data_IF_777681128874
#
_entry.id   IF_777681128874
#
_cell.length_a   1.000
_cell.length_b   1.000
_cell.length_c   1.000
_cell.angle_alpha   90.00
_cell.angle_beta   90.00
_cell.angle_gamma   90.00
#
_symmetry.space_group_name_H-M   'P 1'
#
loop_
_entity.id
_entity.type
_entity.pdbx_description
1 polymer ?
#
# COMPACT_ATOMS: atom_id res chain seq x y z
N UNK A 1 7.30 -3.27 -7.61
CA UNK A 1 7.46 -3.77 -5.92
C UNK A 1 7.63 -5.27 -5.68
N UNK A 2 8.09 -5.42 -4.93
CA UNK A 2 8.69 -6.86 -4.53
C UNK A 2 8.20 -7.20 -2.50
N UNK A 3 8.81 -8.37 -2.57
CA UNK A 3 8.97 -8.64 -0.93
C UNK A 3 10.10 -7.70 -0.06
N UNK A 4 9.43 -6.72 0.65
CA UNK A 4 10.21 -5.96 1.47
C UNK A 4 10.73 -6.53 2.87
N UNK A 5 11.50 -6.90 3.71
CA UNK A 5 11.65 -7.13 4.78
C UNK A 5 11.62 -6.18 6.02
N UNK A 6 11.25 -5.55 6.80
CA UNK A 6 11.12 -4.54 7.63
C UNK A 6 12.35 -4.26 8.57
N UNK A 7 13.19 -3.40 8.91
CA UNK A 7 14.76 -3.70 9.56
C UNK A 7 14.31 -4.21 10.80
N UNK A 8 13.56 -4.20 11.48
CA UNK A 8 13.11 -4.71 12.90
C UNK A 8 12.98 -6.51 12.66
N UNK A 9 12.07 -6.74 11.23
CA UNK A 9 11.99 -7.76 11.56
C UNK A 9 13.16 -8.71 10.81
N UNK A 10 13.55 -10.06 12.02
CA UNK A 10 14.58 -10.98 11.84
C UNK A 10 14.43 -11.58 10.63
N UNK A 11 15.33 -11.93 10.05
CA UNK A 11 15.57 -12.78 9.01
C UNK A 11 14.69 -14.39 8.63
N UNK A 12 15.04 -15.49 9.65
CA UNK A 12 14.79 -16.36 9.97
C UNK A 12 13.12 -16.46 10.17
N UNK A 13 12.26 -14.79 10.85
CA UNK A 13 11.35 -15.16 11.11
C UNK A 13 10.06 -14.66 9.58
N UNK A 14 11.21 -14.09 9.00
CA UNK A 14 10.66 -13.00 7.49
C UNK A 14 10.61 -14.42 6.20
N UNK A 15 11.78 -15.31 6.39
CA UNK A 15 11.95 -16.51 5.46
C UNK A 15 10.25 -17.61 5.44
N UNK A 16 9.97 -17.27 7.08
CA UNK A 16 8.98 -18.20 7.74
C UNK A 16 7.33 -17.50 7.46
N UNK A 17 7.09 -17.20 7.24
CA UNK A 17 5.79 -15.95 7.14
C UNK A 17 5.06 -15.97 5.58
N UNK A 18 3.81 -16.41 5.73
CA UNK A 18 2.94 -16.60 4.63
C UNK A 18 3.64 -15.12 4.12
N UNK A 19 3.55 -14.06 2.94
CA UNK A 19 4.20 -13.18 3.06
C UNK A 19 2.96 -11.93 3.09
N UNK A 20 2.49 -11.39 4.61
CA UNK A 20 1.52 -10.75 4.57
C UNK A 20 2.06 -8.96 4.52
N UNK A 21 2.55 -9.01 4.35
CA UNK A 21 3.96 -7.65 3.77
C UNK A 21 4.29 -7.52 2.73
N UNK A 22 3.50 -7.90 1.55
CA UNK A 22 3.70 -7.24 0.20
C UNK A 22 2.81 -6.43 -0.30
N UNK A 23 3.24 -5.25 -0.57
CA UNK A 23 2.52 -4.36 -1.52
C UNK A 23 2.78 -4.82 -2.76
N UNK A 24 1.82 -4.99 -3.40
CA UNK A 24 1.63 -5.92 -4.80
C UNK A 24 1.83 -5.16 -6.34
N UNK A 25 2.32 -3.44 -5.96
CA UNK A 25 2.12 -2.50 -7.54
C UNK A 25 3.37 -2.95 -7.48
N UNK A 26 3.13 -2.90 -9.38
CA UNK A 26 4.22 -2.86 -10.18
C UNK A 26 5.14 -4.00 -10.10
N UNK A 27 5.36 -5.10 -9.36
CA UNK A 27 5.82 -6.50 -9.96
C UNK A 27 4.79 -7.84 -9.41
N UNK A 28 3.75 -7.33 -9.99
CA UNK A 28 2.68 -8.90 -8.93
C UNK A 28 3.48 -10.35 -9.94
N UNK A 29 4.34 -10.23 -11.23
CA UNK A 29 4.65 -11.30 -11.87
C UNK A 29 6.07 -11.86 -11.19
N UNK A 30 6.71 -11.01 -10.53
CA UNK A 30 7.68 -11.28 -9.93
C UNK A 30 7.98 -11.78 -8.73
N UNK A 31 6.80 -10.99 -8.13
CA UNK A 31 6.13 -11.48 -6.65
C UNK A 31 5.35 -12.90 -6.33
N UNK A 32 4.57 -13.27 -7.68
CA UNK A 32 3.91 -14.19 -8.07
C UNK A 32 5.13 -15.72 -7.66
N UNK A 33 6.27 -15.30 -7.97
CA UNK A 33 7.43 -16.53 -8.00
C UNK A 33 7.24 -16.98 -6.16
N UNK A 34 7.00 -15.78 -5.49
CA UNK A 34 7.26 -15.96 -3.96
C UNK A 34 5.80 -15.92 -3.11
N UNK A 35 4.97 -15.37 -3.44
CA UNK A 35 3.54 -15.04 -2.41
C UNK A 35 2.40 -15.46 -3.19
N UNK A 36 1.82 -16.15 -3.08
CA UNK A 36 0.29 -17.35 -3.14
C UNK A 36 -0.49 -16.26 -3.56
N UNK A 37 -0.68 -15.20 -2.62
CA UNK A 37 -1.72 -14.23 -3.11
C UNK A 37 -1.54 -13.72 -4.47
N UNK A 38 -0.60 -13.12 -4.51
CA UNK A 38 -0.20 -12.44 -6.46
C UNK A 38 0.22 -13.60 -7.17
N UNK A 39 0.09 -14.73 -6.89
CA UNK A 39 0.27 -16.07 -7.34
C UNK A 39 -1.07 -15.99 -8.30
N UNK A 40 -2.24 -16.35 -7.30
CA UNK A 40 -3.68 -16.23 -7.34
C UNK A 40 -4.50 -14.71 -8.47
N UNK A 41 -3.61 -14.24 -7.90
CA UNK A 41 -3.89 -12.66 -8.48
C UNK A 41 -3.42 -12.67 -9.98
N UNK A 42 -2.49 -13.21 -10.50
CA UNK A 42 -1.66 -13.23 -11.71
C UNK A 42 -2.50 -14.62 -12.51
N UNK A 43 -2.37 -15.46 -12.00
CA UNK A 43 -3.36 -16.45 -12.34
C UNK A 43 -4.77 -16.55 -12.85
N UNK A 44 -5.50 -15.66 -11.72
CA UNK A 44 -7.07 -15.40 -11.89
C UNK A 44 -7.08 -13.79 -13.30
N UNK A 45 -6.06 -13.04 -13.50
CA UNK A 45 -5.85 -12.08 -14.46
C UNK A 45 -5.62 -12.66 -15.98
N UNK A 46 -4.76 -13.60 -16.22
CA UNK A 46 -4.64 -14.59 -17.23
C UNK A 46 -5.83 -15.16 -17.12
N UNK A 47 -6.74 -15.90 -16.68
CA UNK A 47 -7.94 -16.73 -17.25
C UNK A 47 -8.89 -15.58 -17.53
N UNK A 48 -9.07 -14.63 -16.95
CA UNK A 48 -10.04 -13.56 -17.62
C UNK A 48 -9.78 -13.06 -18.56
N UNK A 49 -8.42 -12.61 -18.83
CA UNK A 49 -7.93 -11.62 -20.33
C UNK A 49 -8.07 -13.15 -21.29
N UNK A 50 -7.63 -14.59 -20.96
CA UNK A 50 -8.29 -15.73 -21.88
C UNK A 50 -9.17 -15.67 -22.44
N UNK A 51 -10.45 -15.22 -21.41
CA UNK A 51 -11.81 -15.29 -21.93
C UNK A 51 -11.87 -13.99 -22.93
N UNK A 52 -11.80 -13.02 -23.14
CA UNK A 52 -11.94 -11.75 -23.82
C UNK A 52 -12.56 -10.68 -22.30
N UNK A 53 -11.97 -11.20 -21.38
CA UNK A 53 -12.56 -10.51 -20.47
C UNK A 53 -12.04 -9.65 -19.55
N UNK A 54 -12.24 -8.16 -19.10
CA UNK A 54 -11.51 -7.21 -18.46
C UNK A 54 -11.46 -7.69 -17.09
N UNK A 55 -10.09 -8.56 -16.33
CA UNK A 55 -10.11 -8.63 -14.72
C UNK A 55 -10.70 -7.49 -14.20
N UNK A 56 -10.13 -6.28 -14.60
CA UNK A 56 -10.81 -5.42 -13.61
C UNK A 56 -11.91 -4.43 -14.04
N UNK A 57 -12.93 -5.25 -14.35
CA UNK A 57 -14.70 -5.00 -14.29
C UNK A 57 -15.04 -6.00 -12.98
N UNK A 58 -15.80 -4.94 -12.49
CA UNK A 58 -16.23 -4.63 -11.24
C UNK A 58 -17.06 -6.21 -11.15
N UNK A 59 -17.98 -6.47 -12.06
CA UNK A 59 -18.95 -7.69 -11.99
C UNK A 59 -18.09 -8.26 -11.48
N UNK A 60 -17.07 -8.66 -12.20
CA UNK A 60 -15.82 -9.92 -11.77
C UNK A 60 -15.16 -9.65 -10.78
N UNK A 61 -14.77 -8.77 -10.00
CA UNK A 61 -14.35 -8.17 -8.83
C UNK A 61 -15.24 -8.71 -8.10
N UNK A 62 -16.59 -8.04 -7.64
CA UNK A 62 -17.75 -8.64 -6.94
C UNK A 62 -17.75 -9.95 -6.66
N UNK A 63 -17.95 -10.49 -7.80
CA UNK A 63 -18.13 -12.59 -7.86
C UNK A 63 -16.83 -12.92 -6.67
N UNK A 64 -15.99 -12.55 -7.49
CA UNK A 64 -14.64 -13.06 -6.55
C UNK A 64 -14.44 -12.67 -5.33
N UNK A 65 -14.91 -11.57 -4.57
CA UNK A 65 -15.17 -10.94 -3.29
C UNK A 65 -15.88 -12.11 -2.72
N UNK A 66 -17.08 -12.28 -2.83
CA UNK A 66 -18.48 -13.08 -2.50
C UNK A 66 -17.80 -14.68 -2.38
N UNK A 67 -17.33 -14.98 -3.10
CA UNK A 67 -16.64 -16.18 -3.20
C UNK A 67 -15.65 -16.71 -2.58
N UNK A 68 -14.66 -15.11 -1.94
CA UNK A 68 -13.60 -15.43 -1.11
C UNK A 68 -14.42 -15.54 0.70
N UNK A 69 -15.53 -14.54 0.36
CA UNK A 69 -15.87 -14.23 2.34
C UNK A 69 -16.49 -15.36 2.51
N UNK A 70 -17.24 -16.09 1.31
CA UNK A 70 -17.74 -17.56 1.31
C UNK A 70 -16.95 -18.94 1.87
N UNK A 71 -15.37 -18.47 1.47
CA UNK A 71 -14.41 -19.50 2.03
C UNK A 71 -13.71 -19.21 3.34
N UNK A 72 -14.24 -17.74 3.82
CA UNK A 72 -13.48 -17.27 4.52
C UNK A 72 -14.15 -17.60 5.89
N UNK A 73 -15.75 -17.42 5.70
CA UNK A 73 -16.86 -17.75 6.60
C UNK A 73 -16.64 -19.70 7.02
N UNK A 74 -16.50 -20.20 6.14
CA UNK A 74 -16.20 -21.34 6.30
C UNK A 74 -15.58 -22.34 7.09
N UNK A 75 -14.29 -21.30 6.80
CA UNK A 75 -12.82 -21.67 7.79
C UNK A 75 -13.41 -21.21 9.31
N UNK A 76 -13.96 -19.88 9.46
CA UNK A 76 -14.60 -19.55 10.70
C UNK A 76 -15.49 -20.74 11.57
N UNK A 77 -16.34 -21.36 10.61
CA UNK A 77 -17.23 -21.53 11.26
C UNK A 77 -16.58 -23.42 12.05
N UNK A 78 -15.56 -23.41 11.16
CA UNK A 78 -15.04 -24.84 11.35
C UNK A 78 -13.79 -24.74 12.43
N UNK A 79 -13.29 -23.42 12.74
CA UNK A 79 -12.36 -23.11 13.78
C UNK A 79 -13.02 -22.90 14.75
N UNK A 80 -14.28 -22.32 15.01
CA UNK A 80 -14.96 -22.01 15.80
C UNK A 80 -16.03 -23.51 16.51
N UNK A 81 -16.28 -24.11 15.64
CA UNK A 81 -16.59 -25.56 15.85
C UNK A 81 -15.61 -26.40 16.85
N UNK A 82 -14.18 -26.24 15.90
CA UNK A 82 -13.46 -26.68 17.10
C UNK A 82 -12.39 -26.49 18.41
N UNK A 83 -12.85 -25.27 18.69
CA UNK A 83 -12.68 -24.47 19.73
C UNK A 83 -14.22 -23.87 20.77
N UNK A 84 -15.49 -24.74 20.50
CA UNK A 84 -16.54 -24.62 21.40
C UNK A 84 -16.65 -23.21 20.95
N UNK A 85 -16.69 -22.64 20.21
CA UNK A 85 -17.45 -20.78 20.40
C UNK A 85 -18.71 -21.20 19.54
N UNK A 86 -19.30 -20.20 20.17
CA UNK A 86 -20.34 -20.10 19.81
C UNK A 86 -20.66 -18.51 19.09
N UNK A 87 -20.84 -18.85 17.38
CA UNK A 87 -20.92 -17.34 16.79
C UNK A 87 -22.11 -16.90 16.54
N UNK A 88 -22.83 -17.25 17.18
CA UNK A 88 -24.22 -16.91 17.66
C UNK A 88 -24.78 -15.39 18.27
N UNK A 89 -23.20 -15.82 19.27
CA UNK A 89 -23.68 -15.12 20.93
C UNK A 89 -22.23 -14.49 20.88
N UNK A 90 -21.13 -14.22 19.93
CA UNK A 90 -20.35 -13.49 20.89
C UNK A 90 -20.78 -12.05 21.23
N UNK A 91 -20.19 -11.71 22.46
CA UNK A 91 -20.49 -10.14 22.71
C UNK A 91 -19.75 -9.36 22.04
N UNK A 92 -21.02 -8.25 21.63
CA UNK A 92 -20.13 -7.09 20.86
C UNK A 92 -19.33 -6.22 21.93
N UNK A 93 -18.15 -6.73 21.74
CA UNK A 93 -17.10 -5.80 22.66
C UNK A 93 -16.81 -4.66 21.23
N UNK A 94 -17.07 -3.92 22.05
CA UNK A 94 -16.37 -2.30 21.53
C UNK A 94 -15.57 -1.85 21.14
N UNK A 95 -14.72 -1.99 20.08
CA UNK A 95 -13.50 -1.68 19.84
C UNK A 95 -13.08 -0.96 20.59
N UNK A 96 -12.03 -1.00 21.72
CA UNK A 96 -11.34 0.14 22.08
C UNK A 96 -10.54 0.78 21.32
N UNK A 97 -9.97 0.76 20.12
CA UNK A 97 -9.28 0.97 19.70
C UNK A 97 -9.52 2.55 18.96
N UNK A 98 -7.99 3.24 18.86
CA UNK A 98 -8.68 5.06 18.83
C UNK A 98 -8.97 5.07 17.56
N UNK A 99 -10.09 6.07 17.64
CA UNK A 99 -10.65 6.49 16.07
C UNK A 99 -9.16 7.20 15.36
N UNK A 100 -9.01 7.08 13.74
CA UNK A 100 -7.87 7.43 13.76
C UNK A 100 -7.67 8.96 13.00
N UNK A 101 -9.28 9.42 12.63
CA UNK A 101 -9.54 10.80 12.80
C UNK A 101 -9.25 11.70 13.95
N UNK A 102 -8.83 11.16 15.08
CA UNK A 102 -8.26 12.16 16.05
C UNK A 102 -6.53 12.82 16.25
N UNK A 103 -6.60 11.60 14.92
CA UNK A 103 -4.41 11.69 14.99
C UNK A 103 -4.13 12.82 14.05
N UNK A 104 -3.18 13.58 14.45
CA UNK A 104 -2.95 14.70 13.27
C UNK A 104 -2.50 14.42 12.13
N UNK A 105 -1.39 13.70 11.92
CA UNK A 105 -0.85 12.63 10.90
C UNK A 105 -2.07 11.84 9.83
N UNK A 106 -3.20 11.28 10.14
CA UNK A 106 -3.83 11.07 9.88
C UNK A 106 -4.36 11.92 8.79
N UNK A 107 -5.09 12.71 9.61
CA UNK A 107 -5.37 13.98 8.68
C UNK A 107 -4.89 14.37 7.71
N UNK A 108 -3.66 14.28 8.28
CA UNK A 108 -2.79 14.80 6.96
C UNK A 108 -2.22 13.86 5.79
N UNK A 109 -2.90 12.59 6.10
CA UNK A 109 -2.44 11.73 5.13
C UNK A 109 -4.22 11.69 3.98
N UNK A 110 -5.28 12.09 4.79
CA UNK A 110 -6.24 12.32 3.80
C UNK A 110 -6.17 13.08 3.37
N UNK A 111 -5.61 14.73 4.10
CA UNK A 111 -5.13 15.54 2.72
C UNK A 111 -4.39 15.48 1.51
N UNK A 112 -3.33 14.21 1.77
CA UNK A 112 -2.55 13.59 1.03
C UNK A 112 -2.97 13.06 -0.39
N UNK A 113 -4.29 12.34 0.07
CA UNK A 113 -4.78 11.63 -0.55
C UNK A 113 -5.76 11.79 -1.82
N UNK A 114 -6.20 13.06 -1.37
CA UNK A 114 -7.21 13.67 -1.75
C UNK A 114 -6.27 14.57 -2.93
N UNK A 115 -4.94 15.08 -2.31
CA UNK A 115 -4.12 15.89 -3.50
C UNK A 115 -3.53 14.97 -4.26
N UNK A 116 -2.97 13.83 -4.47
CA UNK A 116 -3.07 12.72 -5.15
C UNK A 116 -3.86 12.49 -6.45
N UNK A 117 -5.21 12.32 -5.69
CA UNK A 117 -6.39 12.53 -6.63
C UNK A 117 -6.35 13.64 -7.64
N UNK A 118 -6.03 14.90 -7.50
CA UNK A 118 -6.12 16.57 -8.10
C UNK A 118 -5.16 16.60 -9.21
N UNK A 119 -3.85 15.62 -9.19
CA UNK A 119 -2.61 15.57 -9.75
C UNK A 119 -3.13 14.43 -10.82
N UNK A 120 -3.37 13.15 -10.39
CA UNK A 120 -4.21 12.12 -11.19
C UNK A 120 -5.34 12.82 -11.97
N UNK A 121 -6.28 13.51 -11.91
CA UNK A 121 -7.37 14.29 -12.68
C UNK A 121 -6.34 14.97 -13.32
N UNK A 122 -5.37 15.97 -13.28
CA UNK A 122 -4.85 16.68 -14.39
C UNK A 122 -3.88 15.77 -15.38
N UNK A 123 -3.29 14.66 -14.64
CA UNK A 123 -2.30 13.88 -15.65
C UNK A 123 -3.50 12.92 -16.61
N UNK A 124 -4.63 13.24 -16.39
CA UNK A 124 -5.71 12.61 -17.81
C UNK A 124 -5.76 12.59 -19.01
N UNK A 125 -5.55 14.20 -19.27
CA UNK A 125 -5.07 14.65 -20.55
C UNK A 125 -4.26 15.52 -20.27
N UNK A 126 -2.92 15.42 -21.23
CA UNK A 126 -1.16 15.49 -21.43
C UNK A 126 -0.91 15.94 -22.64
N UNK A 127 -0.23 16.88 -22.92
CA UNK A 127 0.34 17.00 -24.30
C UNK A 127 1.24 16.29 -25.19
N UNK A 128 0.77 16.81 -26.52
CA UNK A 128 0.73 14.95 -26.86
C UNK A 128 2.34 14.26 -27.18
N UNK A 129 3.45 15.27 -26.90
CA UNK A 129 4.85 14.92 -26.79
C UNK A 129 5.01 14.93 -25.46
N UNK A 130 4.40 14.13 -24.77
CA UNK A 130 4.91 13.61 -23.37
C UNK A 130 4.78 12.09 -23.38
N UNK A 131 5.87 11.84 -22.52
CA UNK A 131 6.40 10.64 -22.26
C UNK A 131 5.21 9.69 -21.49
N UNK A 132 4.43 9.17 -22.21
CA UNK A 132 3.26 8.56 -21.69
C UNK A 132 3.62 6.83 -20.87
N UNK A 133 4.96 6.53 -20.81
CA UNK A 133 5.48 5.55 -19.71
C UNK A 133 5.72 6.27 -18.65
N UNK A 134 6.30 7.68 -18.55
CA UNK A 134 6.13 8.20 -17.24
C UNK A 134 5.30 8.82 -16.72
N UNK A 135 4.23 8.93 -17.11
CA UNK A 135 3.12 9.74 -17.19
C UNK A 135 2.42 8.76 -16.53
N UNK A 136 2.20 7.35 -17.11
CA UNK A 136 1.13 6.18 -16.96
C UNK A 136 1.71 5.00 -15.23
N UNK A 137 2.84 5.35 -15.52
CA UNK A 137 4.11 5.05 -13.85
C UNK A 137 3.58 5.54 -13.04
N UNK A 138 3.66 7.17 -13.24
CA UNK A 138 3.57 8.15 -12.40
C UNK A 138 1.72 8.11 -11.76
N UNK A 139 1.14 8.34 -12.49
CA UNK A 139 -0.30 7.98 -12.74
C UNK A 139 -0.87 6.96 -11.64
N UNK A 140 -0.37 5.39 -11.62
CA UNK A 140 -0.35 3.97 -11.30
C UNK A 140 0.10 4.12 -9.54
N UNK A 141 1.13 4.72 -9.79
CA UNK A 141 2.06 5.58 -8.37
C UNK A 141 1.06 6.21 -7.20
N UNK A 142 0.56 7.63 -7.52
CA UNK A 142 -0.09 8.12 -7.22
C UNK A 142 -1.68 7.44 -6.50
N UNK A 143 -2.26 6.40 -7.97
CA UNK A 143 -3.48 5.85 -7.68
C UNK A 143 -3.51 4.90 -6.52
N UNK A 144 -2.77 4.67 -6.73
CA UNK A 144 -2.55 3.14 -5.74
C UNK A 144 -2.26 3.82 -4.14
N UNK A 145 -1.34 4.80 -4.07
CA UNK A 145 -1.10 5.69 -2.45
C UNK A 145 -2.49 6.65 -1.81
N UNK A 146 -3.41 7.17 -2.98
CA UNK A 146 -4.05 7.66 -2.81
C UNK A 146 -5.18 6.99 -1.77
N UNK A 147 -5.72 6.27 -1.61
CA UNK A 147 -6.33 5.44 -0.34
C UNK A 147 -5.48 4.01 0.58
N UNK A 148 -4.62 3.75 -0.38
CA UNK A 148 -3.33 3.02 0.68
C UNK A 148 -2.47 3.16 1.37
N UNK A 149 -2.31 4.72 1.60
CA UNK A 149 -1.79 5.51 2.65
C UNK A 149 -2.67 6.16 3.73
N UNK A 150 -3.71 5.90 3.55
CA UNK A 150 -4.95 6.46 4.32
C UNK A 150 -4.62 4.86 5.25
N UNK A 151 -5.17 3.87 4.58
CA UNK A 151 -5.67 2.69 5.25
C UNK A 151 -4.58 2.33 6.25
N UNK A 152 -3.59 1.89 5.78
CA UNK A 152 -1.86 1.97 6.04
C UNK A 152 -1.91 2.64 7.27
N UNK A 153 -2.02 4.24 7.56
CA UNK A 153 -1.62 4.71 8.50
C UNK A 153 -2.78 4.29 9.87
N UNK A 154 -4.28 4.40 9.31
CA UNK A 154 -4.68 4.04 10.47
C UNK A 154 -4.48 2.61 11.04
N UNK A 155 -4.03 1.62 10.49
CA UNK A 155 -3.66 0.15 10.54
C UNK A 155 -2.34 0.52 11.76
N UNK A 156 -1.57 1.24 10.89
CA UNK A 156 0.15 1.70 11.72
C UNK A 156 -0.51 2.21 13.49
N UNK A 157 -1.81 2.94 13.36
CA UNK A 157 -2.17 3.70 14.76
C UNK A 157 -3.13 2.74 15.53
N UNK A 158 -4.02 1.62 15.00
CA UNK A 158 -4.82 1.11 15.63
C UNK A 158 -3.62 -0.10 16.41
N UNK A 159 -2.91 -0.79 15.15
CA UNK A 159 -1.73 -1.75 16.14
C UNK A 159 -0.72 -1.27 16.83
N UNK A 160 -0.24 0.47 16.81
CA UNK A 160 0.56 0.62 18.55
C UNK A 160 -0.40 0.41 19.64
N UNK A 161 -1.54 0.49 19.32
CA UNK A 161 -2.49 0.54 20.39
C UNK A 161 -2.35 -0.89 20.86
N UNK A 162 -3.49 -1.80 19.98
CA UNK A 162 -2.69 -3.29 20.33
C UNK A 162 -1.56 -3.49 21.01
N UNK A 163 -0.29 -3.16 20.42
CA UNK A 163 1.24 -4.15 20.73
C UNK A 163 1.42 -3.43 22.18
N UNK A 164 0.54 -2.22 22.20
CA UNK A 164 0.78 -1.24 23.92
C UNK A 164 0.29 -2.30 25.38
N UNK A 165 -1.08 -3.12 24.24
CA UNK A 165 -1.44 -4.00 25.25
C UNK A 165 -1.24 -5.84 25.37
N UNK A 166 -0.53 -6.45 24.59
CA UNK A 166 -0.51 -7.68 24.15
C UNK A 166 1.60 -7.51 23.85
N UNK A 167 1.96 -8.08 24.98
CA UNK A 167 3.41 -8.47 24.56
C UNK A 167 3.93 -9.17 23.31
N UNK A 168 2.62 -10.47 22.62
CA UNK A 168 2.99 -10.98 21.26
C UNK A 168 2.89 -10.49 20.45
N UNK A 169 1.53 -9.46 20.10
CA UNK A 169 1.87 -8.46 19.10
C UNK A 169 2.84 -7.14 18.85
N UNK A 170 3.98 -7.23 19.96
CA UNK A 170 5.14 -6.32 19.73
C UNK A 170 6.19 -6.93 19.21
N UNK A 171 6.05 -8.14 18.99
CA UNK A 171 7.11 -9.07 18.37
C UNK A 171 6.83 -8.66 16.88
N UNK A 172 5.62 -8.42 16.69
CA UNK A 172 5.05 -8.32 15.43
C UNK A 172 5.47 -7.11 14.39
N UNK A 173 5.73 -6.36 15.23
CA UNK A 173 5.84 -4.47 14.89
C UNK A 173 4.57 -4.24 13.74
N UNK A 174 3.94 -4.31 13.65
CA UNK A 174 2.54 -3.92 12.58
C UNK A 174 2.53 -3.14 12.61
N UNK A 175 2.65 -2.11 13.33
CA UNK A 175 2.34 -0.57 13.45
C UNK A 175 3.51 -0.30 12.60
N UNK A 176 4.66 -0.61 13.16
CA UNK A 176 5.91 0.39 12.42
C UNK A 176 5.98 -0.15 11.04
N UNK A 177 5.77 -1.48 10.67
CA UNK A 177 5.68 -2.35 9.49
C UNK A 177 4.42 -1.28 8.14
N UNK A 178 3.42 -1.00 8.87
CA UNK A 178 2.54 -0.20 8.24
C UNK A 178 2.90 0.75 7.76
N UNK A 179 3.63 1.70 8.78
CA UNK A 179 3.76 3.00 8.41
C UNK A 179 4.63 3.08 7.59
N UNK A 180 5.82 1.77 7.70
CA UNK A 180 6.93 1.50 6.84
C UNK A 180 6.66 1.73 5.44
N UNK A 181 5.02 0.85 5.44
CA UNK A 181 4.68 1.34 3.58
C UNK A 181 4.13 2.01 3.24
N UNK A 182 3.50 2.96 4.59
CA UNK A 182 3.22 4.16 4.19
C UNK A 182 3.96 5.38 3.18
N UNK A 183 5.35 5.30 4.20
CA UNK A 183 6.70 6.00 4.00
C UNK A 183 7.42 5.49 2.71
N UNK A 184 7.05 4.58 2.23
CA UNK A 184 7.74 3.93 1.05
C UNK A 184 6.45 4.12 -0.27
N UNK A 185 5.38 4.07 -0.09
CA UNK A 185 4.28 4.68 -1.16
C UNK A 185 4.44 6.21 -0.99
N UNK A 186 4.50 7.05 -0.02
CA UNK A 186 5.01 8.63 -0.18
C UNK A 186 6.71 8.78 -0.75
N UNK A 187 7.35 7.89 -1.15
CA UNK A 187 9.03 8.57 -1.05
C UNK A 187 9.13 8.07 -2.91
N UNK A 188 8.43 6.80 -3.18
CA UNK A 188 7.86 6.87 -4.52
C UNK A 188 7.10 8.26 -5.45
N UNK A 189 6.29 8.32 -4.82
CA UNK A 189 5.26 9.32 -5.42
C UNK A 189 6.31 10.89 -4.97
N UNK A 190 6.90 10.99 -4.25
CA UNK A 190 7.51 12.24 -4.26
C UNK A 190 8.98 12.16 -5.47
N UNK A 191 9.51 10.69 -5.73
CA UNK A 191 10.26 11.11 -7.03
C UNK A 191 9.41 10.69 -8.21
N UNK A 192 8.83 10.30 -8.83
CA UNK A 192 7.66 10.04 -9.77
C UNK A 192 7.09 11.60 -10.05
N UNK A 193 7.10 12.56 -8.72
CA UNK A 193 6.77 13.90 -8.86
C UNK A 193 7.87 14.62 -9.49
N UNK A 194 8.80 14.66 -9.18
CA UNK A 194 10.22 15.18 -9.41
C UNK A 194 10.70 14.62 -10.99
N UNK A 195 10.03 13.70 -11.43
CA UNK A 195 10.84 13.13 -12.43
C UNK A 195 9.12 13.94 -13.42
N UNK A 196 8.34 13.96 -13.14
CA UNK A 196 6.81 14.80 -13.47
C UNK A 196 7.35 16.24 -13.96
N UNK A 197 8.07 17.11 -12.78
CA UNK A 197 8.01 18.27 -12.95
C UNK A 197 9.70 18.73 -13.49
N UNK A 198 10.26 17.84 -13.99
CA UNK A 198 11.98 17.89 -14.75
C UNK A 198 11.28 17.61 -16.59
N UNK A 199 10.05 16.79 -16.80
CA UNK A 199 9.45 16.34 -18.05
C UNK A 199 8.81 17.61 -18.68
N UNK A 200 10.05 18.56 -20.05
CA UNK A 200 9.64 19.16 -20.64
C UNK A 200 8.19 19.70 -20.95
N UNK A 201 7.05 18.93 -21.46
CA UNK A 201 5.89 18.57 -21.68
C UNK A 201 5.11 19.58 -20.54
N UNK A 202 5.41 19.09 -19.74
CA UNK A 202 4.42 19.41 -18.23
C UNK A 202 5.12 20.29 -17.70
N UNK A 203 6.14 21.61 -18.60
CA UNK A 203 6.72 22.41 -17.87
C UNK A 203 5.54 23.30 -17.17
N UNK A 204 4.54 23.53 -17.50
CA UNK A 204 3.00 24.54 -17.08
C UNK A 204 3.06 23.72 -15.46
N UNK A 205 2.84 23.06 -15.30
CA UNK A 205 2.38 21.96 -13.76
C UNK A 205 4.02 22.15 -12.89
N UNK A 206 4.66 22.22 -13.73
CA UNK A 206 5.94 21.90 -12.83
C UNK A 206 6.00 22.01 -11.12
N UNK A 207 5.62 23.55 -11.27
CA UNK A 207 5.46 23.93 -9.74
C UNK A 207 4.62 23.31 -8.74
N UNK A 208 3.33 23.12 -9.41
CA UNK A 208 2.67 22.11 -8.56
C UNK A 208 2.95 20.90 -8.55
N UNK A 209 4.08 19.96 -9.37
CA UNK A 209 4.64 18.96 -9.22
C UNK A 209 5.95 18.95 -8.25
N UNK A 210 6.24 19.50 -8.15
CA UNK A 210 7.55 20.55 -7.40
C UNK A 210 6.48 20.60 -5.76
N UNK A 211 5.86 21.37 -5.55
CA UNK A 211 5.18 21.47 -4.29
C UNK A 211 5.01 20.37 -3.77
N UNK A 212 4.03 20.01 -4.38
CA UNK A 212 3.42 18.40 -3.69
C UNK A 212 4.69 17.45 -3.64
N UNK A 213 6.00 17.17 -4.44
CA UNK A 213 7.42 16.73 -3.70
C UNK A 213 7.40 17.08 -2.23
N UNK A 214 7.51 18.45 -2.06
CA UNK A 214 7.97 18.93 -1.48
C UNK A 214 7.17 18.67 0.19
N UNK A 215 5.74 18.84 0.48
CA UNK A 215 5.02 18.60 0.81
C UNK A 215 5.04 16.44 1.40
N UNK A 216 5.47 16.12 0.44
CA UNK A 216 5.54 14.68 0.32
C UNK A 216 7.11 14.39 1.08
N UNK A 217 7.97 15.09 0.88
CA UNK A 217 9.23 14.74 2.03
C UNK A 217 8.67 15.55 3.78
N UNK A 218 7.76 16.68 3.84
CA UNK A 218 7.47 16.92 4.71
C UNK A 218 7.06 15.94 5.64
N UNK A 219 5.79 15.30 4.60
CA UNK A 219 5.01 13.79 5.45
C UNK A 219 5.98 12.96 6.10
N UNK A 220 7.41 12.42 5.24
CA UNK A 220 7.62 11.27 5.37
C UNK A 220 8.74 12.04 6.35
N UNK A 221 9.06 12.92 6.75
CA UNK A 221 9.77 13.20 8.15
C UNK A 221 8.49 13.46 9.40
N UNK A 222 7.48 13.76 9.12
CA UNK A 222 6.57 13.53 10.46
C UNK A 222 6.40 11.97 10.67
N UNK A 223 6.22 11.39 9.64
CA UNK A 223 5.66 10.22 9.67
C UNK A 223 6.90 9.31 10.38
N UNK A 224 7.91 9.75 9.92
CA UNK A 224 9.41 9.23 10.78
C UNK A 224 10.04 9.30 12.17
N UNK A 225 9.49 10.84 12.83
CA UNK A 225 9.26 11.48 13.75
C UNK A 225 8.35 10.09 15.04
N UNK A 226 7.41 9.88 14.31
CA UNK A 226 5.88 10.01 14.79
C UNK A 226 6.23 8.23 14.86
N UNK A 227 6.78 7.69 13.83
CA UNK A 227 7.02 5.64 13.83
C UNK A 227 8.22 5.13 14.24
N UNK A 228 9.16 5.73 13.74
CA UNK A 228 10.47 5.40 13.57
C UNK A 228 11.43 6.46 14.23
N UNK A 229 11.06 6.85 15.78
CA UNK A 229 12.29 7.22 16.60
C UNK A 229 13.75 7.83 16.95
N UNK A 230 13.67 6.11 16.72
CA UNK A 230 15.05 5.73 17.34
C UNK A 230 15.79 4.62 15.95
N UNK A 231 14.97 4.81 14.80
CA UNK A 231 15.29 3.41 13.77
C UNK A 231 15.92 4.12 12.67
N UNK A 232 17.01 3.90 12.14
CA UNK A 232 17.63 4.13 10.67
C UNK A 232 16.80 3.44 9.70
N UNK A 233 15.85 4.04 9.27
CA UNK A 233 15.31 3.78 8.05
C UNK A 233 16.09 2.63 6.85
N UNK A 234 16.64 2.11 6.53
CA UNK A 234 17.38 1.28 5.47
C UNK A 234 16.65 0.21 5.17
N UNK A 235 15.99 0.15 4.63
CA UNK A 235 14.91 -0.87 3.83
C UNK A 235 15.73 -1.28 2.28
N UNK A 236 15.88 -2.78 1.80
CA UNK A 236 15.62 -3.35 0.56
C UNK A 236 14.36 -3.53 0.27
N UNK A 237 14.29 -2.87 -0.95
CA UNK A 237 13.12 -3.42 -1.54
C UNK A 237 13.69 -4.16 -2.92
N UNK A 238 12.77 -5.42 -2.86
CA UNK A 238 13.57 -6.36 -4.11
C UNK A 238 12.74 -6.64 -5.66
N UNK A 239 13.29 -5.70 -6.57
CA UNK A 239 12.09 -5.48 -7.60
C UNK A 239 12.00 -3.98 -8.00
N UNK A 240 12.44 -2.83 -7.22
CA UNK A 240 12.14 -1.88 -7.39
C UNK A 240 13.20 -0.89 -8.15
N UNK A 241 13.74 -1.64 -8.94
CA UNK A 241 14.41 -1.79 -10.68
C UNK A 241 13.63 -1.15 -11.61
N UNK A 242 12.88 -1.74 -11.73
CA UNK A 242 12.19 -1.46 -12.94
C UNK A 242 11.63 -0.22 -12.67
N UNK A 243 10.74 -0.01 -11.58
CA UNK A 243 10.27 1.37 -11.37
C UNK A 243 10.76 2.56 -10.99
N UNK A 244 12.50 2.52 -10.58
CA UNK A 244 13.13 3.52 -10.97
C UNK A 244 14.04 3.61 -12.08
N UNK A 245 13.47 3.06 -13.26
CA UNK A 245 14.41 3.43 -14.30
C UNK A 245 13.96 4.11 -14.79
N UNK A 246 12.32 4.08 -14.69
CA UNK A 246 11.63 5.34 -15.53
C UNK A 246 11.72 6.79 -15.52
N UNK A 247 12.25 7.01 -14.09
CA UNK A 247 12.31 8.11 -13.21
C UNK A 247 14.00 8.32 -12.98
N UNK A 248 15.38 7.42 -13.92
CA UNK A 248 16.10 7.98 -14.03
C UNK A 248 16.59 8.25 -15.10
N UNK A 249 15.70 8.32 -16.28
CA UNK A 249 15.80 8.57 -18.09
C UNK A 249 15.32 9.82 -18.27
N UNK A 250 14.34 10.70 -17.09
CA UNK A 250 13.08 11.75 -17.02
C UNK A 250 13.70 13.32 -17.15
#
# INVERSE_FOLDING_TARGET
MGVVRPPWISKSWFEKCPFNYCDHFGNQEVLATICKVCKEDVERNRFYKKAGKNPNDWKYVFQEMVENFAKVHKMIEKDAKRLGIDLTNIPDEKDSAPEPETYPIFLLMQGYGDHAEKIIKNLSAVPIDSNMELVTRAVDGLAHSRGYVIAKTARAINSRYEEKGDENMQELADSKTSALFVYMAIERNSRALLALAKHKPLRDWRENHVKFASVSLDLLDMLREEFFPEDILDYEEFGSEEYDRCFKEA
#
